data_IF_595750133074
#
_entry.id   IF_595750133074
#
_cell.length_a   1.000
_cell.length_b   1.000
_cell.length_c   1.000
_cell.angle_alpha   90.00
_cell.angle_beta   90.00
_cell.angle_gamma   90.00
#
_symmetry.space_group_name_H-M   'P 1'
#
loop_
_entity.id
_entity.type
_entity.pdbx_description
1 polymer ?
#
# COMPACT_ATOMS: atom_id res chain seq x y z
N UNK A 1 -2.92 -35.23 -16.51
CA UNK A 1 -3.77 -35.77 -16.92
C UNK A 1 -4.24 -37.38 -16.49
N UNK A 2 -4.86 -37.87 -15.63
CA UNK A 2 -4.77 -39.28 -15.34
C UNK A 2 -6.37 -39.94 -15.63
N UNK A 3 -5.89 -40.79 -16.35
CA UNK A 3 -7.10 -41.67 -17.21
C UNK A 3 -7.91 -41.99 -15.94
N UNK A 4 -9.38 -41.69 -15.28
CA UNK A 4 -10.01 -42.50 -14.21
C UNK A 4 -10.47 -43.55 -14.86
N UNK A 5 -10.07 -44.76 -14.56
CA UNK A 5 -10.70 -45.98 -15.29
C UNK A 5 -11.70 -46.54 -14.36
N UNK A 6 -13.19 -46.26 -15.00
CA UNK A 6 -14.34 -46.56 -14.52
C UNK A 6 -14.34 -47.90 -13.85
N UNK A 7 -13.80 -48.79 -13.21
CA UNK A 7 -14.57 -50.11 -12.06
C UNK A 7 -16.00 -50.56 -12.46
N UNK A 8 -16.44 -51.23 -13.59
CA UNK A 8 -17.63 -51.91 -13.25
C UNK A 8 -18.22 -52.42 -11.92
N UNK A 9 -19.47 -51.92 -11.32
CA UNK A 9 -19.91 -52.35 -9.96
C UNK A 9 -20.87 -53.80 -10.54
N UNK A 10 -19.65 -54.61 -10.53
CA UNK A 10 -20.00 -56.27 -9.96
C UNK A 10 -21.56 -56.46 -9.33
N UNK A 11 -22.49 -56.65 -9.81
CA UNK A 11 -23.80 -56.89 -8.88
C UNK A 11 -23.47 -58.05 -7.74
N UNK A 12 -24.17 -58.02 -6.49
CA UNK A 12 -24.16 -58.66 -5.37
C UNK A 12 -24.75 -59.69 -5.78
N UNK A 13 -23.85 -61.25 -5.34
CA UNK A 13 -24.55 -62.62 -5.28
C UNK A 13 -25.38 -62.80 -4.84
N UNK A 14 -25.72 -62.02 -3.24
CA UNK A 14 -26.29 -62.78 -2.52
C UNK A 14 -27.89 -61.57 -3.18
N UNK A 15 -28.21 -60.75 -3.45
CA UNK A 15 -29.61 -60.30 -4.34
C UNK A 15 -29.96 -61.50 -5.11
N UNK A 16 -29.31 -62.34 -6.07
CA UNK A 16 -29.99 -63.74 -6.50
C UNK A 16 -30.80 -64.83 -6.22
N UNK A 17 -30.44 -64.68 -4.80
CA UNK A 17 -30.90 -65.80 -3.63
C UNK A 17 -32.09 -65.37 -3.07
N UNK A 18 -32.80 -64.34 -3.29
CA UNK A 18 -33.90 -63.74 -2.52
C UNK A 18 -35.24 -64.09 -2.89
N UNK A 19 -36.12 -64.23 -2.40
CA UNK A 19 -37.38 -64.89 -2.57
C UNK A 19 -38.21 -64.29 -3.60
N UNK A 20 -38.02 -62.55 -3.72
CA UNK A 20 -38.84 -61.47 -4.58
C UNK A 20 -38.08 -61.71 -5.70
N UNK A 21 -37.02 -62.00 -5.86
CA UNK A 21 -36.26 -61.88 -7.52
C UNK A 21 -36.99 -63.00 -8.51
N UNK A 22 -37.31 -62.56 -9.23
CA UNK A 22 -37.80 -63.38 -10.82
C UNK A 22 -36.99 -63.78 -11.60
N UNK A 23 -37.10 -65.10 -11.78
CA UNK A 23 -35.88 -65.51 -12.55
C UNK A 23 -35.71 -64.58 -13.95
N UNK A 24 -34.20 -64.18 -14.51
CA UNK A 24 -34.36 -63.36 -15.54
C UNK A 24 -34.83 -64.07 -16.42
N UNK A 25 -35.60 -63.88 -17.76
CA UNK A 25 -35.86 -64.00 -18.85
C UNK A 25 -35.01 -64.64 -20.09
N UNK A 26 -35.07 -65.89 -20.62
CA UNK A 26 -33.88 -66.08 -21.29
C UNK A 26 -33.39 -65.25 -22.17
N UNK A 27 -32.27 -65.66 -22.07
CA UNK A 27 -31.48 -63.95 -23.07
C UNK A 27 -31.86 -63.92 -24.67
N UNK A 28 -32.62 -63.15 -24.80
CA UNK A 28 -33.08 -62.56 -26.10
C UNK A 28 -32.04 -62.43 -27.27
N UNK A 29 -31.04 -63.23 -27.29
CA UNK A 29 -29.50 -63.13 -27.92
C UNK A 29 -28.81 -61.39 -28.12
N UNK A 30 -27.71 -61.61 -28.44
CA UNK A 30 -26.65 -60.51 -28.15
C UNK A 30 -27.29 -59.12 -29.22
N UNK A 31 -26.97 -58.04 -28.56
CA UNK A 31 -27.35 -56.70 -29.26
C UNK A 31 -26.94 -56.24 -30.02
N UNK A 32 -26.09 -57.51 -31.08
CA UNK A 32 -25.10 -56.70 -31.87
C UNK A 32 -25.53 -57.16 -33.40
N UNK A 33 -26.72 -57.71 -33.46
CA UNK A 33 -27.04 -57.90 -35.12
C UNK A 33 -28.55 -56.81 -35.10
N UNK A 34 -28.48 -56.19 -35.92
CA UNK A 34 -29.87 -55.65 -36.33
C UNK A 34 -31.16 -56.09 -37.30
N UNK A 35 -30.95 -57.05 -36.56
CA UNK A 35 -32.56 -57.72 -37.10
C UNK A 35 -33.04 -58.69 -35.48
N UNK A 36 -34.18 -58.08 -35.05
CA UNK A 36 -34.73 -59.07 -34.14
C UNK A 36 -35.68 -60.71 -34.70
N UNK A 37 -34.95 -61.89 -34.49
CA UNK A 37 -35.91 -62.80 -34.94
C UNK A 37 -37.39 -62.97 -34.17
N UNK A 38 -37.95 -62.99 -34.45
CA UNK A 38 -39.39 -63.20 -33.31
C UNK A 38 -39.67 -64.67 -33.39
N UNK A 39 -39.36 -64.91 -32.51
CA UNK A 39 -39.58 -66.93 -32.12
C UNK A 39 -41.13 -66.82 -31.65
N UNK A 40 -41.33 -67.65 -32.78
CA UNK A 40 -43.07 -68.51 -32.63
C UNK A 40 -43.48 -68.41 -31.22
N UNK A 41 -45.06 -67.57 -30.78
CA UNK A 41 -45.70 -67.80 -29.79
C UNK A 41 -46.12 -69.23 -30.12
N UNK A 42 -45.81 -69.99 -28.74
CA UNK A 42 -46.38 -71.43 -28.77
C UNK A 42 -48.47 -70.89 -28.27
N UNK A 43 -49.29 -71.64 -28.37
CA UNK A 43 -50.41 -71.61 -28.31
C UNK A 43 -50.50 -71.94 -26.46
N UNK A 44 -50.70 -71.84 -25.55
CA UNK A 44 -51.27 -72.71 -24.31
C UNK A 44 -53.23 -72.53 -24.58
N UNK A 45 -53.34 -73.97 -24.56
CA UNK A 45 -54.86 -74.64 -24.81
C UNK A 45 -55.28 -73.55 -23.28
N UNK A 46 -56.94 -73.82 -23.80
CA UNK A 46 -57.72 -73.80 -22.76
C UNK A 46 -58.08 -72.90 -21.38
N UNK A 47 -58.88 -72.17 -21.14
CA UNK A 47 -59.24 -71.61 -20.39
C UNK A 47 -60.07 -71.86 -19.48
N UNK A 48 -60.41 -72.41 -18.10
CA UNK A 48 -62.10 -72.42 -17.36
C UNK A 48 -62.38 -70.94 -17.62
N UNK A 49 -63.94 -70.47 -18.09
CA UNK A 49 -64.56 -69.33 -17.79
C UNK A 49 -64.85 -68.23 -16.20
N UNK A 50 -65.08 -67.93 -16.37
CA UNK A 50 -65.74 -66.67 -15.18
C UNK A 50 -64.92 -66.38 -13.94
N UNK A 51 -64.01 -65.12 -14.51
CA UNK A 51 -63.87 -63.90 -13.50
C UNK A 51 -64.64 -62.48 -14.05
N UNK A 52 -65.25 -61.55 -13.54
CA UNK A 52 -65.99 -60.36 -14.24
C UNK A 52 -64.72 -59.48 -14.65
N UNK A 53 -64.51 -59.47 -16.18
CA UNK A 53 -63.67 -58.41 -16.82
C UNK A 53 -63.35 -56.81 -16.04
N UNK A 54 -62.81 -57.31 -14.90
CA UNK A 54 -62.73 -55.65 -14.68
C UNK A 54 -62.08 -54.99 -15.09
N UNK A 55 -62.83 -53.67 -15.81
CA UNK A 55 -63.02 -53.05 -16.69
C UNK A 55 -61.74 -52.42 -15.71
N UNK A 56 -60.72 -52.64 -16.74
CA UNK A 56 -59.26 -51.96 -16.13
C UNK A 56 -59.48 -50.63 -16.15
N UNK A 57 -59.09 -49.63 -15.18
CA UNK A 57 -59.51 -48.26 -15.15
C UNK A 57 -58.13 -47.77 -15.21
N UNK A 58 -57.07 -48.13 -16.06
CA UNK A 58 -55.99 -48.01 -16.16
C UNK A 58 -55.60 -46.41 -16.30
N UNK A 59 -56.89 -45.15 -16.09
CA UNK A 59 -56.48 -43.84 -16.77
C UNK A 59 -56.28 -43.89 -14.95
N UNK A 60 -57.10 -44.07 -13.94
CA UNK A 60 -57.50 -44.00 -12.73
C UNK A 60 -56.49 -44.61 -11.96
N UNK A 61 -56.16 -45.46 -12.17
CA UNK A 61 -54.84 -46.20 -11.77
C UNK A 61 -53.17 -45.13 -12.38
N UNK A 62 -53.42 -44.65 -13.33
CA UNK A 62 -52.51 -43.36 -13.72
C UNK A 62 -52.46 -42.54 -12.80
N UNK A 63 -53.73 -42.16 -12.77
CA UNK A 63 -54.25 -40.78 -11.97
C UNK A 63 -53.61 -40.52 -10.66
N UNK A 64 -53.97 -42.02 -9.93
CA UNK A 64 -53.52 -42.13 -8.93
C UNK A 64 -52.41 -42.34 -8.11
N UNK A 65 -51.56 -42.71 -9.30
CA UNK A 65 -49.96 -43.02 -9.14
C UNK A 65 -49.51 -42.06 -9.56
N UNK A 66 -49.64 -41.37 -10.19
CA UNK A 66 -49.25 -39.52 -10.39
C UNK A 66 -49.19 -38.66 -9.42
N UNK A 67 -50.98 -38.51 -8.58
CA UNK A 67 -51.06 -38.07 -7.46
C UNK A 67 -49.82 -38.86 -6.59
N UNK A 68 -49.77 -40.12 -6.54
CA UNK A 68 -49.17 -40.15 -5.07
C UNK A 68 -47.11 -39.90 -5.61
N UNK A 69 -46.93 -40.12 -6.53
CA UNK A 69 -45.61 -38.98 -7.48
C UNK A 69 -45.46 -37.88 -6.80
N UNK A 70 -46.55 -36.88 -7.52
CA UNK A 70 -46.61 -35.46 -7.19
C UNK A 70 -46.74 -35.51 -5.25
N UNK A 71 -47.52 -36.18 -4.72
CA UNK A 71 -47.41 -36.15 -3.34
C UNK A 71 -46.14 -36.39 -2.51
N UNK A 72 -45.75 -37.17 -3.27
CA UNK A 72 -43.95 -37.73 -2.58
C UNK A 72 -42.93 -36.57 -2.59
N UNK A 73 -43.51 -36.23 -4.23
CA UNK A 73 -42.65 -35.41 -4.36
C UNK A 73 -42.42 -34.09 -3.50
N UNK A 74 -43.69 -33.84 -3.20
CA UNK A 74 -44.28 -32.61 -1.93
C UNK A 74 -43.67 -32.75 -1.02
N UNK A 75 -43.59 -34.27 -0.26
CA UNK A 75 -43.10 -34.30 0.82
C UNK A 75 -42.03 -34.56 0.94
N UNK A 76 -40.69 -34.93 -0.22
CA UNK A 76 -39.63 -34.63 -0.56
C UNK A 76 -38.79 -33.24 -0.57
N UNK A 77 -39.78 -32.56 -0.71
CA UNK A 77 -39.44 -30.76 -0.89
C UNK A 77 -39.56 -30.27 0.59
N UNK A 78 -40.63 -30.56 1.46
CA UNK A 78 -41.08 -30.08 2.40
C UNK A 78 -39.45 -30.91 3.37
N UNK A 79 -39.19 -32.20 3.26
CA UNK A 79 -38.10 -32.52 3.88
C UNK A 79 -37.12 -31.91 3.64
N UNK A 80 -36.39 -31.72 2.91
CA UNK A 80 -35.88 -30.71 2.11
C UNK A 80 -35.56 -29.52 3.15
N UNK A 81 -36.81 -28.77 2.82
CA UNK A 81 -36.78 -27.53 2.96
C UNK A 81 -36.67 -27.52 5.12
N UNK A 82 -37.21 -28.65 5.56
CA UNK A 82 -37.26 -28.85 7.05
C UNK A 82 -35.65 -29.10 7.57
N UNK A 83 -35.07 -30.07 6.92
CA UNK A 83 -33.48 -30.58 7.06
C UNK A 83 -32.69 -29.31 6.69
N UNK A 84 -32.88 -28.50 5.61
CA UNK A 84 -32.17 -26.79 5.95
C UNK A 84 -32.25 -26.10 6.29
N UNK A 85 -33.23 -25.85 7.52
CA UNK A 85 -34.13 -24.96 8.29
C UNK A 85 -33.26 -25.41 9.86
N UNK A 86 -33.33 -26.74 9.80
CA UNK A 86 -33.17 -27.31 10.99
C UNK A 86 -31.77 -27.46 10.91
N UNK A 87 -30.47 -27.44 9.83
CA UNK A 87 -29.00 -27.47 9.38
C UNK A 87 -28.77 -26.18 9.89
N UNK A 88 -29.52 -25.39 9.25
CA UNK A 88 -29.50 -23.80 9.94
C UNK A 88 -29.52 -23.69 11.07
N UNK A 89 -30.49 -23.70 11.78
CA UNK A 89 -30.76 -23.49 13.71
C UNK A 89 -29.84 -24.28 14.27
N UNK A 90 -29.47 -25.41 13.60
CA UNK A 90 -28.19 -26.52 14.45
C UNK A 90 -26.88 -25.86 14.12
N UNK A 91 -26.75 -25.20 13.62
CA UNK A 91 -25.28 -23.90 13.58
C UNK A 91 -24.93 -22.97 14.21
N UNK A 92 -24.38 -22.93 15.38
CA UNK A 92 -24.23 -22.01 16.21
C UNK A 92 -24.07 -20.75 15.64
N UNK A 93 -24.94 -19.52 15.90
CA UNK A 93 -24.54 -18.27 15.36
C UNK A 93 -23.37 -18.23 16.24
N UNK A 94 -22.13 -17.64 15.04
CA UNK A 94 -20.98 -17.26 15.34
C UNK A 94 -20.89 -16.16 16.03
N UNK A 95 -20.51 -15.74 17.14
CA UNK A 95 -20.05 -14.96 18.35
C UNK A 95 -18.69 -15.05 18.23
N UNK A 96 -18.00 -13.94 18.04
CA UNK A 96 -16.29 -13.43 18.47
C UNK A 96 -16.00 -13.86 19.77
N UNK A 97 -15.48 -14.49 20.09
CA UNK A 97 -15.00 -14.57 21.86
C UNK A 97 -14.31 -13.34 21.75
N UNK A 98 -15.00 -12.66 22.84
CA UNK A 98 -13.94 -11.03 23.42
C UNK A 98 -13.31 -11.47 24.93
N UNK A 99 -13.53 -12.42 25.62
CA UNK A 99 -13.02 -12.66 26.81
C UNK A 99 -11.98 -13.72 26.81
N UNK A 100 -10.95 -13.66 27.69
CA UNK A 100 -9.38 -14.36 27.18
C UNK A 100 -10.30 -16.11 27.84
N UNK A 101 -10.87 -16.30 28.58
CA UNK A 101 -11.71 -17.69 28.89
C UNK A 101 -12.34 -18.23 27.22
N UNK A 102 -13.04 -17.51 26.45
CA UNK A 102 -13.83 -17.77 25.65
C UNK A 102 -12.57 -18.02 24.20
N UNK A 103 -11.58 -17.26 24.25
CA UNK A 103 -10.45 -17.38 23.40
C UNK A 103 -9.88 -19.17 23.86
N UNK A 104 -9.79 -19.16 24.96
CA UNK A 104 -8.97 -21.02 25.57
C UNK A 104 -10.16 -22.04 25.63
N UNK A 105 -11.34 -21.64 25.22
CA UNK A 105 -12.58 -22.30 24.93
C UNK A 105 -12.65 -22.62 23.55
N UNK A 106 -12.62 -21.29 22.94
CA UNK A 106 -12.26 -21.71 21.49
C UNK A 106 -11.16 -22.35 20.77
N UNK A 107 -10.33 -22.10 21.47
CA UNK A 107 -8.86 -22.90 20.87
C UNK A 107 -9.02 -24.32 21.36
N UNK A 108 -9.92 -25.12 22.58
CA UNK A 108 -10.23 -26.26 22.67
C UNK A 108 -11.16 -26.85 21.80
N UNK A 109 -12.03 -26.04 21.21
CA UNK A 109 -13.32 -26.41 20.45
C UNK A 109 -12.88 -26.50 18.79
N UNK A 110 -12.10 -25.42 18.78
CA UNK A 110 -11.55 -25.33 17.20
C UNK A 110 -10.50 -25.04 16.95
N UNK A 111 -9.43 -26.32 17.53
CA UNK A 111 -7.97 -25.59 17.15
C UNK A 111 -7.27 -25.43 16.01
N UNK A 112 -7.74 -25.41 15.02
CA UNK A 112 -7.49 -25.47 13.24
C UNK A 112 -7.70 -23.81 12.98
N UNK A 113 -8.97 -23.50 13.48
CA UNK A 113 -9.24 -22.14 13.10
C UNK A 113 -8.40 -21.23 14.41
N UNK A 114 -8.29 -21.64 15.05
CA UNK A 114 -7.67 -20.40 16.31
C UNK A 114 -6.05 -20.70 15.99
N UNK A 115 -5.60 -21.58 15.47
CA UNK A 115 -4.03 -22.05 14.83
C UNK A 115 -3.70 -20.82 13.80
N UNK A 116 -5.04 -20.90 12.79
CA UNK A 116 -4.54 -20.16 11.73
C UNK A 116 -4.92 -18.45 11.69
N UNK A 117 -6.35 -17.99 12.71
CA UNK A 117 -5.99 -16.58 12.97
C UNK A 117 -5.14 -15.98 13.75
N UNK A 118 -4.13 -17.11 14.55
CA UNK A 118 -2.98 -16.40 15.43
C UNK A 118 -1.97 -16.53 14.14
N UNK A 119 -1.87 -17.47 13.22
CA UNK A 119 -0.39 -17.47 12.34
C UNK A 119 -1.15 -16.30 11.34
N UNK A 120 -2.58 -15.76 11.29
CA UNK A 120 -2.36 -14.48 10.59
C UNK A 120 -2.22 -13.37 11.29
N UNK A 121 -2.47 -13.31 12.78
CA UNK A 121 -2.17 -12.37 13.93
C UNK A 121 -0.39 -12.02 13.60
N UNK A 122 0.08 -13.21 13.83
CA UNK A 122 1.23 -13.08 14.02
C UNK A 122 1.99 -12.29 12.56
N UNK A 123 1.95 -13.08 11.49
CA UNK A 123 2.18 -12.24 10.53
C UNK A 123 2.16 -10.65 10.18
N UNK A 124 0.75 -10.53 10.32
CA UNK A 124 0.35 -8.61 10.45
C UNK A 124 1.01 -8.00 11.78
N UNK A 125 0.67 -8.74 12.57
CA UNK A 125 2.41 -8.11 13.76
C UNK A 125 3.52 -8.07 13.25
N UNK A 126 3.92 -8.87 12.55
CA UNK A 126 5.45 -8.56 11.81
C UNK A 126 5.72 -7.75 11.22
N UNK A 127 4.02 -7.84 9.98
CA UNK A 127 4.35 -6.37 8.89
C UNK A 127 4.29 -5.37 9.68
N UNK A 128 3.57 -4.97 10.85
CA UNK A 128 3.45 -3.63 11.42
C UNK A 128 4.78 -3.00 11.79
N UNK A 129 5.29 -4.28 12.68
CA UNK A 129 6.92 -3.76 13.44
C UNK A 129 7.97 -3.70 12.00
N UNK A 130 7.89 -4.93 10.95
CA UNK A 130 8.74 -4.35 10.01
C UNK A 130 8.38 -2.82 9.43
N UNK A 131 7.19 -2.33 9.15
CA UNK A 131 7.12 -1.58 8.65
C UNK A 131 7.59 -0.08 9.87
N UNK A 132 7.21 -0.43 10.73
CA UNK A 132 7.63 0.67 11.72
C UNK A 132 9.21 0.88 11.58
N UNK A 133 9.98 -0.29 12.06
CA UNK A 133 11.38 -0.31 11.86
C UNK A 133 11.97 0.08 10.71
N UNK A 134 11.81 0.53 9.40
CA UNK A 134 11.30 1.12 7.68
C UNK A 134 11.26 2.40 8.56
N UNK A 135 10.34 2.97 8.86
CA UNK A 135 9.78 4.34 9.03
C UNK A 135 11.03 5.33 10.36
N UNK A 136 11.54 3.92 11.36
CA UNK A 136 12.53 4.37 12.41
C UNK A 136 13.60 4.94 11.44
N UNK A 137 14.33 3.64 10.65
CA UNK A 137 15.35 3.55 9.96
C UNK A 137 15.74 4.93 9.25
N UNK A 138 14.42 5.30 8.44
CA UNK A 138 13.97 6.99 7.35
C UNK A 138 14.12 7.86 7.78
N UNK A 139 13.83 7.41 9.33
CA UNK A 139 13.82 8.94 10.08
C UNK A 139 15.12 9.34 10.75
N UNK A 140 15.61 8.26 11.57
CA UNK A 140 17.07 8.77 11.81
C UNK A 140 18.24 8.47 10.92
N UNK A 141 17.95 8.40 9.50
CA UNK A 141 18.66 8.76 8.33
C UNK A 141 18.50 10.38 7.94
N UNK A 142 17.26 10.65 7.99
CA UNK A 142 16.56 12.55 8.07
C UNK A 142 17.33 13.32 8.63
N UNK A 143 17.11 12.41 10.45
CA UNK A 143 18.06 13.17 11.61
C UNK A 143 19.45 13.72 11.59
N UNK A 144 20.51 12.20 11.31
CA UNK A 144 21.55 12.68 10.93
C UNK A 144 22.29 13.72 9.60
N UNK A 145 21.25 13.09 8.97
CA UNK A 145 21.37 14.49 7.86
C UNK A 145 21.14 15.73 8.31
N UNK A 146 20.29 16.16 8.81
CA UNK A 146 19.73 17.23 9.31
C UNK A 146 20.85 17.86 10.73
N UNK A 147 21.45 16.55 11.55
CA UNK A 147 22.37 17.10 12.40
C UNK A 147 23.56 18.01 11.47
N UNK A 148 23.86 16.92 10.76
CA UNK A 148 25.52 17.14 9.77
C UNK A 148 25.11 18.53 9.40
N UNK A 149 23.82 18.51 8.49
CA UNK A 149 23.50 20.13 8.06
C UNK A 149 23.90 21.22 8.87
N UNK A 150 22.98 21.44 9.80
CA UNK A 150 23.38 21.99 11.15
C UNK A 150 24.59 22.24 11.40
N UNK A 151 25.51 21.40 11.32
CA UNK A 151 26.84 21.36 11.88
C UNK A 151 27.29 22.05 10.96
N UNK A 152 27.23 21.44 9.90
CA UNK A 152 28.42 22.50 8.58
C UNK A 152 27.50 24.11 8.45
N UNK A 153 26.01 24.34 8.68
CA UNK A 153 25.78 25.57 8.70
C UNK A 153 26.59 25.98 9.99
N UNK A 154 26.79 25.62 11.03
CA UNK A 154 27.25 26.27 12.35
C UNK A 154 28.62 26.66 12.00
N UNK A 155 29.98 25.34 11.39
CA UNK A 155 31.14 25.51 10.80
C UNK A 155 31.00 26.85 10.13
N UNK A 156 30.13 26.92 8.79
CA UNK A 156 30.18 28.00 7.90
C UNK A 156 30.34 29.34 8.82
N UNK A 157 29.75 29.45 9.53
CA UNK A 157 29.36 30.78 10.05
C UNK A 157 30.28 31.14 11.17
N UNK A 158 30.96 30.47 11.50
CA UNK A 158 32.50 30.05 12.64
C UNK A 158 33.62 30.28 11.87
N UNK A 159 33.74 29.92 10.01
CA UNK A 159 34.54 29.68 9.48
C UNK A 159 34.46 29.98 7.45
N UNK A 160 33.86 30.80 7.34
CA UNK A 160 33.56 31.25 6.15
C UNK A 160 33.99 30.52 5.19
N UNK A 161 35.74 30.93 4.78
CA UNK A 161 36.32 29.32 4.22
C UNK A 161 36.49 27.79 4.41
N UNK A 162 35.52 27.83 5.00
CA UNK A 162 35.37 26.43 5.36
C UNK A 162 35.26 25.35 4.24
N UNK A 163 34.30 25.59 3.20
CA UNK A 163 34.39 24.84 1.99
C UNK A 163 35.78 24.66 1.29
N UNK A 164 36.70 25.50 1.05
CA UNK A 164 37.91 25.50 0.80
C UNK A 164 39.02 24.90 1.59
N UNK A 165 38.71 25.22 2.68
CA UNK A 165 40.05 24.24 3.60
C UNK A 165 39.55 22.92 4.04
N UNK A 166 38.14 22.63 3.59
CA UNK A 166 37.67 21.27 3.53
C UNK A 166 37.92 20.21 2.55
N UNK A 167 38.25 21.19 1.25
CA UNK A 167 38.60 20.59 0.12
C UNK A 167 39.99 20.45 -0.37
N UNK A 168 41.11 21.33 0.76
CA UNK A 168 42.18 21.60 0.07
C UNK A 168 43.36 20.19 1.02
N UNK A 169 44.15 19.96 0.32
CA UNK A 169 44.95 18.53 0.05
C UNK A 169 45.87 19.03 1.17
N UNK A 170 46.88 20.34 1.47
CA UNK A 170 47.09 21.06 2.38
C UNK A 170 46.38 20.83 3.94
N UNK A 171 45.08 20.95 4.14
CA UNK A 171 44.36 20.72 5.26
C UNK A 171 44.39 19.54 5.90
N UNK A 172 44.19 18.41 4.87
CA UNK A 172 44.53 17.18 5.44
C UNK A 172 45.53 16.56 5.59
N UNK A 173 46.82 17.29 4.82
CA UNK A 173 48.05 16.51 5.45
C UNK A 173 48.81 17.09 6.16
N UNK A 174 48.44 18.40 6.83
CA UNK A 174 49.04 19.00 8.38
C UNK A 174 47.80 18.20 9.08
N UNK A 175 46.59 17.27 8.80
CA UNK A 175 45.79 17.06 9.67
C UNK A 175 46.04 15.50 10.02
N UNK A 176 46.99 14.82 9.00
CA UNK A 176 47.40 13.36 8.91
C UNK A 176 48.82 13.49 10.03
N UNK A 177 49.89 14.88 9.37
CA UNK A 177 50.84 14.98 10.55
C UNK A 177 50.32 15.36 12.71
N UNK A 178 49.24 15.89 12.71
CA UNK A 178 49.13 15.96 14.10
C UNK A 178 48.63 14.67 14.58
N UNK A 179 48.44 14.80 15.93
CA UNK A 179 48.30 13.79 17.17
C UNK A 179 47.03 12.76 16.83
N UNK A 180 46.83 11.72 16.85
CA UNK A 180 45.40 11.14 16.73
C UNK A 180 44.78 11.54 17.26
N UNK A 181 44.33 12.61 18.69
CA UNK A 181 43.34 13.32 18.93
C UNK A 181 42.84 14.39 18.09
N UNK A 182 43.92 14.73 17.62
CA UNK A 182 43.63 16.16 16.39
C UNK A 182 42.74 15.56 15.00
N UNK A 183 43.49 14.35 14.67
CA UNK A 183 42.98 13.60 13.57
C UNK A 183 41.41 12.75 13.98
N UNK A 184 41.03 12.44 15.14
CA UNK A 184 39.69 12.04 15.40
C UNK A 184 38.84 13.65 15.45
N UNK A 185 38.82 15.01 15.83
CA UNK A 185 38.50 15.86 15.97
C UNK A 185 38.16 15.94 13.93
N UNK A 186 38.52 15.83 13.31
CA UNK A 186 38.71 16.38 11.71
C UNK A 186 37.24 14.56 11.06
N UNK A 187 38.10 13.52 10.87
CA UNK A 187 37.48 12.32 11.01
C UNK A 187 36.71 11.67 11.27
N UNK A 188 36.91 11.59 12.41
CA UNK A 188 36.47 10.65 13.70
C UNK A 188 35.32 11.62 14.73
N UNK A 189 34.24 12.81 13.81
CA UNK A 189 33.92 13.18 14.74
C UNK A 189 32.25 13.50 14.28
N UNK A 190 31.22 12.61 15.09
CA UNK A 190 29.96 12.63 14.74
C UNK A 190 29.34 13.85 14.69
N UNK A 191 29.42 14.58 15.29
CA UNK A 191 28.71 15.86 15.81
C UNK A 191 29.08 16.56 16.44
N UNK A 192 30.53 16.64 16.91
CA UNK A 192 31.00 18.06 18.22
C UNK A 192 31.19 18.95 16.97
N UNK A 193 30.41 19.90 16.56
CA UNK A 193 31.39 20.98 15.68
C UNK A 193 32.49 21.95 16.56
N UNK A 194 32.07 22.06 17.86
CA UNK A 194 33.35 22.79 18.45
C UNK A 194 34.88 22.27 18.87
N UNK A 195 34.62 20.88 18.56
CA UNK A 195 36.09 20.63 18.19
C UNK A 195 36.65 20.36 16.86
N UNK A 196 36.26 20.17 15.57
CA UNK A 196 36.23 20.70 13.66
C UNK A 196 36.28 22.14 14.03
N UNK A 197 35.69 23.04 14.57
CA UNK A 197 36.44 24.35 14.19
C UNK A 197 37.47 24.59 15.17
N UNK A 198 37.66 24.29 16.59
CA UNK A 198 39.13 24.16 16.82
C UNK A 198 40.51 23.70 15.93
N UNK A 199 39.86 21.99 15.35
CA UNK A 199 40.96 21.81 14.19
C UNK A 199 41.48 22.98 13.20
N UNK A 200 40.15 23.55 12.28
CA UNK A 200 40.33 24.14 11.40
C UNK A 200 40.94 25.89 12.22
N UNK A 201 41.11 26.38 13.33
CA UNK A 201 41.49 27.14 14.37
C UNK A 201 43.18 27.07 14.34
N UNK A 202 43.17 26.20 14.71
CA UNK A 202 44.81 25.26 14.76
C UNK A 202 45.33 25.54 13.04
N UNK A 203 44.87 25.05 12.65
CA UNK A 203 45.29 24.50 11.29
C UNK A 203 45.80 25.92 10.66
N UNK A 204 44.87 26.92 11.04
CA UNK A 204 44.90 28.81 10.59
C UNK A 204 45.81 28.84 11.05
N UNK A 205 46.21 28.87 12.40
CA UNK A 205 47.30 30.10 13.34
C UNK A 205 48.66 29.26 13.06
N UNK A 206 48.74 27.64 12.42
CA UNK A 206 50.21 27.09 12.25
C UNK A 206 50.39 27.49 10.57
N UNK A 207 49.49 27.42 9.86
CA UNK A 207 50.09 27.28 8.50
C UNK A 207 49.96 29.45 8.02
N UNK A 208 49.36 30.16 9.14
CA UNK A 208 49.20 31.80 9.04
C UNK A 208 48.03 31.64 7.98
N UNK A 209 47.60 30.83 7.49
CA UNK A 209 46.34 31.34 6.88
C UNK A 209 45.19 31.93 7.06
N UNK A 210 45.13 31.96 8.39
CA UNK A 210 43.98 32.73 9.02
C UNK A 210 44.32 33.74 9.55
N UNK A 211 44.99 34.36 9.54
CA UNK A 211 46.04 35.32 9.59
C UNK A 211 45.46 35.81 8.06
N UNK A 212 43.85 36.08 8.26
CA UNK A 212 43.05 37.40 7.98
C UNK A 212 44.17 38.39 8.07
N UNK A 213 45.27 39.20 6.95
CA UNK A 213 45.22 40.45 6.94
C UNK A 213 43.90 40.50 6.90
N UNK A 214 44.00 41.68 8.83
CA UNK A 214 42.50 42.85 8.96
C UNK A 214 42.42 43.39 7.45
N UNK A 215 41.42 43.17 6.98
CA UNK A 215 41.00 44.14 5.88
C UNK A 215 40.51 45.08 6.41
N UNK A 216 41.42 46.10 6.79
CA UNK A 216 40.84 47.51 7.84
C UNK A 216 40.12 47.83 7.40
N UNK A 217 38.79 47.12 7.77
CA UNK A 217 37.60 47.72 7.49
C UNK A 217 37.88 49.36 7.07
N UNK A 218 37.73 50.02 5.80
CA UNK A 218 37.69 51.48 5.48
C UNK A 218 36.68 51.99 6.46
N UNK A 219 37.27 52.59 7.55
CA UNK A 219 36.68 53.28 8.61
C UNK A 219 35.56 53.82 7.99
N UNK A 220 34.11 53.29 8.72
CA UNK A 220 33.17 54.04 7.87
C UNK A 220 33.10 55.63 8.00
N UNK A 221 33.51 56.19 6.66
CA UNK A 221 33.47 57.66 7.12
C UNK A 221 31.57 57.60 6.80
N UNK A 222 31.30 58.67 7.60
CA UNK A 222 29.40 59.01 7.41
C UNK A 222 29.85 59.34 6.43
N UNK A 223 30.38 59.48 4.86
CA UNK A 223 29.88 60.07 4.07
C UNK A 223 28.58 59.88 3.88
N UNK A 224 27.80 61.11 3.57
CA UNK A 224 26.59 60.96 3.26
C UNK A 224 26.44 60.42 1.49
N UNK A 225 25.37 59.24 1.50
CA UNK A 225 25.57 58.71 0.16
C UNK A 225 25.21 59.67 -1.16
N UNK A 226 24.83 60.83 -0.46
CA UNK A 226 24.69 62.50 -1.78
C UNK A 226 26.64 62.65 -2.42
N UNK A 227 27.56 61.82 -1.66
CA UNK A 227 29.04 62.28 -2.31
C UNK A 227 29.36 61.15 -3.32
N UNK A 228 28.44 59.89 -3.73
CA UNK A 228 29.06 59.16 -4.60
C UNK A 228 28.28 58.83 -5.98
N UNK A 229 27.33 59.53 -6.35
CA UNK A 229 26.87 60.25 -7.62
C UNK A 229 27.65 61.48 -8.16
N UNK A 230 28.71 60.76 -8.61
CA UNK A 230 29.84 61.59 -10.01
C UNK A 230 28.42 62.02 -11.24
N UNK A 231 27.94 62.87 -11.39
CA UNK A 231 26.87 63.20 -12.49
C UNK A 231 28.36 63.16 -13.67
N UNK A 232 29.10 62.61 -14.19
CA UNK A 232 30.20 62.69 -15.09
C UNK A 232 29.26 61.50 -16.36
N UNK A 233 28.46 62.36 -16.77
CA UNK A 233 28.23 61.71 -17.94
C UNK A 233 27.49 60.18 -18.49
N UNK A 234 26.42 59.95 -18.08
CA UNK A 234 25.32 59.29 -19.31
C UNK A 234 24.17 60.71 -20.06
N UNK A 235 25.16 60.12 -21.51
CA UNK A 235 24.03 61.24 -22.26
C UNK A 235 22.69 59.99 -22.12
N UNK A 236 21.78 61.25 -21.70
CA UNK A 236 20.63 60.53 -21.78
C UNK A 236 19.76 61.05 -22.76
N UNK A 237 19.69 60.36 -23.71
CA UNK A 237 18.17 60.13 -24.98
C UNK A 237 17.30 60.90 -24.11
N UNK A 238 16.67 62.04 -24.71
CA UNK A 238 15.35 63.35 -24.00
C UNK A 238 14.26 62.35 -23.73
N UNK A 239 13.85 61.50 -24.63
CA UNK A 239 12.43 60.71 -24.29
C UNK A 239 12.11 59.75 -22.99
N UNK A 240 13.33 59.29 -22.25
CA UNK A 240 13.60 58.37 -21.46
C UNK A 240 12.51 59.19 -20.67
N UNK A 241 11.36 58.73 -19.86
CA UNK A 241 10.02 58.97 -18.78
C UNK A 241 11.09 58.77 -17.69
N UNK A 242 10.84 59.69 -16.28
CA UNK A 242 11.50 59.70 -15.02
C UNK A 242 11.61 58.18 -14.48
N UNK A 243 12.64 57.82 -13.87
CA UNK A 243 12.32 57.11 -12.51
C UNK A 243 12.60 57.63 -11.35
N UNK A 244 11.04 57.06 -10.71
CA UNK A 244 10.71 57.09 -8.83
C UNK A 244 11.45 56.96 -7.84
N UNK A 245 11.53 57.19 -7.04
CA UNK A 245 11.77 56.53 -6.08
C UNK A 245 11.23 56.47 -4.43
N UNK A 246 10.77 55.41 -4.19
CA UNK A 246 9.79 55.14 -2.82
C UNK A 246 10.14 56.52 -2.28
N UNK A 247 11.57 56.51 -1.36
CA UNK A 247 12.05 57.75 -0.97
C UNK A 247 11.63 59.22 -0.74
N UNK A 248 11.68 59.52 -2.48
CA UNK A 248 11.39 60.83 -2.92
C UNK A 248 10.03 60.87 -2.72
N UNK A 249 9.15 59.84 -3.69
CA UNK A 249 7.74 60.15 -3.00
C UNK A 249 7.57 60.30 -1.67
N UNK A 250 7.67 60.08 -0.50
CA UNK A 250 7.59 59.61 0.96
C UNK A 250 7.91 60.88 1.32
N UNK A 251 9.48 61.93 0.32
CA UNK A 251 9.45 63.15 0.94
C UNK A 251 9.40 64.60 0.53
N UNK A 252 8.31 64.25 -0.78
CA UNK A 252 7.63 65.42 -1.23
C UNK A 252 6.40 66.01 -0.75
N UNK A 253 6.42 67.47 -0.48
CA UNK A 253 5.78 67.80 0.07
C UNK A 253 4.03 67.69 -0.73
N UNK A 254 3.09 67.62 -0.32
CA UNK A 254 1.67 67.40 -0.69
C UNK A 254 1.08 68.50 -1.88
N UNK A 255 1.28 69.31 -1.73
CA UNK A 255 1.85 70.22 -3.23
C UNK A 255 2.73 69.90 -3.73
N UNK A 256 3.76 69.46 -3.84
CA UNK A 256 4.63 68.69 -4.95
C UNK A 256 3.97 67.47 -5.51
N UNK A 257 3.37 66.68 -4.73
CA UNK A 257 2.55 65.22 -4.87
C UNK A 257 1.61 65.75 -5.91
N UNK A 258 0.79 66.70 -5.77
CA UNK A 258 -0.47 67.07 -6.61
C UNK A 258 0.07 67.33 -8.08
N UNK A 259 1.42 68.26 -8.22
CA UNK A 259 1.60 69.20 -9.39
C UNK A 259 1.97 67.55 -10.35
N UNK A 260 3.00 66.40 -9.31
CA UNK A 260 3.48 65.27 -10.20
C UNK A 260 2.82 64.22 -10.05
N UNK A 261 1.31 64.18 -9.77
CA UNK A 261 0.86 62.99 -9.77
C UNK A 261 0.35 61.90 -11.30
N UNK A 262 0.24 62.89 -12.03
CA UNK A 262 -0.02 61.93 -13.18
C UNK A 262 1.64 61.45 -13.84
N UNK A 263 2.72 61.65 -13.35
CA UNK A 263 3.69 60.87 -13.82
C UNK A 263 4.45 59.86 -12.64
N UNK A 264 3.68 60.02 -11.43
CA UNK A 264 3.97 59.13 -10.46
C UNK A 264 3.41 57.72 -10.62
N UNK A 265 1.84 58.82 -10.61
CA UNK A 265 0.79 57.17 -11.29
C UNK A 265 0.98 56.48 -12.57
N UNK A 266 1.87 57.17 -13.40
CA UNK A 266 2.17 55.98 -14.63
C UNK A 266 3.57 55.59 -14.22
N UNK A 267 4.37 55.89 -13.41
CA UNK A 267 5.53 55.47 -12.80
C UNK A 267 5.33 54.14 -12.19
N UNK A 268 4.11 54.25 -11.44
CA UNK A 268 3.59 53.15 -10.47
C UNK A 268 3.29 52.10 -11.56
N UNK A 269 2.54 52.89 -12.25
CA UNK A 269 1.56 51.71 -13.35
C UNK A 269 2.63 50.76 -14.29
N UNK A 270 3.85 51.79 -14.73
CA UNK A 270 4.53 50.77 -15.44
C UNK A 270 5.54 50.02 -14.86
N UNK A 271 5.44 50.15 -13.06
CA UNK A 271 6.89 49.22 -12.41
C UNK A 271 8.15 50.37 -12.32
N UNK A 272 8.33 51.85 -12.68
CA UNK A 272 9.08 52.26 -12.69
C UNK A 272 9.25 53.41 -11.35
N UNK A 273 8.75 52.26 -10.08
CA UNK A 273 9.25 52.91 -8.61
C UNK A 273 10.18 52.24 -8.41
N UNK A 274 11.28 52.26 -7.89
CA UNK A 274 12.67 51.54 -7.64
C UNK A 274 12.45 51.95 -5.32
N UNK A 275 12.28 51.05 -5.30
CA UNK A 275 12.54 50.50 -3.35
C UNK A 275 13.57 51.49 -2.41
#
# INVERSE_FOLDING_TARGET
MSEVQVEEQESNPYNAKKAWHQPDPPSRGDADGLFFQEQQATPDEEAPDEAPKKQTNYKKRYDDLKKHYDQRLGEFKQREEELVAQAQTAQPAYQPPKTEEDIEAFKQEYPDLYNTVETVAHIRSQQEVANLQSQLQSLQQRESEVMRKEAETTLRDRHPDFDDIRTSDGFHDWAKEQPEQIQDWVYNNPDNVALASKAIDLYKLETGTGQARSKKQPRANSGSAADIVSTKTTNVDPQQAKIWTEREIAAMSLDQFDRHQEEIEQAMQEGRVVK
#
